data_IF_877641499327
#
_entry.id   IF_877641499327
#
_cell.length_a   1.000
_cell.length_b   1.000
_cell.length_c   1.000
_cell.angle_alpha   90.00
_cell.angle_beta   90.00
_cell.angle_gamma   90.00
#
_symmetry.space_group_name_H-M   'P 1'
#
loop_
_entity.id
_entity.type
_entity.pdbx_description
1 polymer ?
#
# COMPACT_ATOMS: atom_id res chain seq x y z
N UNK A 1 -28.93 -58.57 22.62
CA UNK A 1 -28.19 -58.07 23.34
C UNK A 1 -26.95 -57.54 22.40
N UNK A 2 -26.25 -57.77 21.29
CA UNK A 2 -25.18 -57.32 20.29
C UNK A 2 -25.99 -56.20 19.81
N UNK A 3 -27.52 -56.54 19.14
CA UNK A 3 -28.47 -55.05 18.45
C UNK A 3 -27.50 -53.54 18.95
N UNK A 4 -27.97 -53.76 20.59
CA UNK A 4 -27.95 -52.47 21.60
C UNK A 4 -26.27 -51.90 21.68
N UNK A 5 -25.47 -52.99 21.26
CA UNK A 5 -23.78 -52.57 21.66
C UNK A 5 -23.73 -52.03 20.53
N UNK A 6 -23.88 -52.37 19.19
CA UNK A 6 -23.39 -52.06 17.73
C UNK A 6 -24.10 -50.40 17.86
N UNK A 7 -25.10 -50.07 17.97
CA UNK A 7 -25.92 -49.44 17.88
C UNK A 7 -25.48 -47.81 18.51
N UNK A 8 -25.15 -48.47 19.94
CA UNK A 8 -23.92 -47.59 21.02
C UNK A 8 -22.80 -47.11 20.39
N UNK A 9 -21.98 -47.87 19.63
CA UNK A 9 -20.66 -47.98 19.11
C UNK A 9 -20.84 -46.93 18.07
N UNK A 10 -21.92 -46.94 17.27
CA UNK A 10 -22.10 -45.84 16.09
C UNK A 10 -22.45 -44.66 16.68
N UNK A 11 -23.04 -44.63 17.83
CA UNK A 11 -23.38 -43.05 18.53
C UNK A 11 -22.09 -42.40 18.83
N UNK A 12 -21.13 -43.46 19.70
CA UNK A 12 -19.98 -42.90 20.08
C UNK A 12 -18.59 -42.35 19.23
N UNK A 13 -18.85 -42.85 17.56
CA UNK A 13 -17.90 -43.28 16.70
C UNK A 13 -18.56 -41.91 15.98
N UNK A 14 -19.73 -41.58 15.53
CA UNK A 14 -20.61 -40.59 14.93
C UNK A 14 -20.21 -38.93 16.62
N UNK A 15 -20.48 -39.18 17.49
CA UNK A 15 -19.60 -38.13 18.32
C UNK A 15 -18.63 -38.08 18.02
N UNK A 16 -17.45 -38.94 18.60
CA UNK A 16 -15.92 -38.77 17.99
C UNK A 16 -15.62 -37.77 16.60
N UNK A 17 -16.26 -38.32 15.72
CA UNK A 17 -16.13 -37.55 14.53
C UNK A 17 -16.83 -35.99 14.57
N UNK A 18 -17.96 -35.60 15.34
CA UNK A 18 -18.40 -34.30 15.05
C UNK A 18 -17.61 -33.77 15.99
N UNK A 19 -16.48 -33.44 15.90
CA UNK A 19 -15.85 -32.27 15.79
C UNK A 19 -15.78 -31.60 14.86
N UNK A 20 -17.20 -31.09 13.88
CA UNK A 20 -16.92 -29.43 13.11
C UNK A 20 -16.68 -28.49 13.65
N UNK A 21 -15.87 -28.28 13.91
CA UNK A 21 -15.69 -26.53 14.73
C UNK A 21 -15.95 -25.71 13.56
N UNK A 22 -17.37 -25.00 14.11
CA UNK A 22 -18.10 -24.00 13.53
C UNK A 22 -16.63 -22.74 14.23
N UNK A 23 -15.63 -22.67 13.13
CA UNK A 23 -15.48 -20.87 13.15
C UNK A 23 -16.08 -20.08 12.15
N UNK A 24 -16.67 -19.18 12.39
CA UNK A 24 -17.08 -18.17 11.54
C UNK A 24 -15.49 -18.19 10.83
N UNK A 25 -15.17 -17.61 9.68
CA UNK A 25 -14.02 -17.26 9.32
C UNK A 25 -13.44 -15.78 9.39
N UNK A 26 -13.03 -15.59 10.27
CA UNK A 26 -13.02 -14.47 10.96
C UNK A 26 -11.86 -14.40 11.31
N UNK A 27 -10.67 -14.05 10.65
CA UNK A 27 -9.22 -14.83 10.50
C UNK A 27 -8.16 -15.49 12.01
N UNK A 28 -8.02 -16.76 11.65
CA UNK A 28 -7.44 -16.94 13.16
C UNK A 28 -5.99 -16.40 12.85
N UNK A 29 -5.42 -15.75 14.01
CA UNK A 29 -4.06 -14.93 13.91
C UNK A 29 -3.35 -16.82 13.42
N UNK A 30 -2.53 -16.60 12.10
CA UNK A 30 -1.91 -17.68 12.22
C UNK A 30 -0.99 -17.84 13.49
N UNK A 31 -0.10 -18.82 13.80
CA UNK A 31 1.24 -19.24 14.63
C UNK A 31 2.34 -18.87 13.86
N UNK A 32 2.34 -18.56 12.33
CA UNK A 32 3.09 -18.11 11.47
C UNK A 32 4.04 -16.57 11.63
N UNK A 33 3.15 -16.30 12.05
CA UNK A 33 2.97 -14.20 11.61
C UNK A 33 2.80 -13.00 10.91
N UNK A 34 2.13 -14.23 9.76
CA UNK A 34 1.70 -12.77 8.92
C UNK A 34 -0.03 -13.40 8.57
N UNK A 35 -0.40 -11.71 8.24
CA UNK A 35 -1.47 -12.04 8.53
C UNK A 35 -2.14 -11.24 6.73
N UNK A 36 -3.02 -12.50 6.40
CA UNK A 36 -3.69 -12.74 4.93
C UNK A 36 -5.05 -11.91 5.00
N UNK A 37 -5.31 -11.05 4.39
CA UNK A 37 -6.74 -10.55 4.27
C UNK A 37 -6.79 -10.88 2.87
N UNK A 38 -7.68 -11.79 2.05
CA UNK A 38 -8.21 -12.34 0.85
C UNK A 38 -7.10 -12.62 -0.31
N UNK A 39 -5.76 -13.06 0.77
CA UNK A 39 -4.35 -13.87 0.39
C UNK A 39 -4.70 -15.20 1.22
N UNK A 40 -4.02 -16.31 0.67
CA UNK A 40 -4.11 -17.05 1.53
C UNK A 40 -2.64 -17.72 1.55
N UNK A 41 -1.75 -16.94 0.87
CA UNK A 41 0.03 -17.24 1.18
C UNK A 41 0.29 -16.00 1.37
N UNK A 42 0.40 -15.26 2.45
CA UNK A 42 0.79 -13.91 2.88
C UNK A 42 2.68 -14.13 2.76
N UNK A 43 2.70 -13.28 2.16
CA UNK A 43 4.70 -12.76 2.43
C UNK A 43 5.47 -12.21 3.08
N UNK A 44 4.35 -11.39 3.36
CA UNK A 44 4.96 -10.10 4.18
C UNK A 44 4.10 -10.37 5.15
N UNK A 45 4.42 -9.52 6.96
CA UNK A 45 3.44 -9.50 7.91
C UNK A 45 1.93 -9.11 7.79
N UNK A 46 1.65 -8.09 7.05
CA UNK A 46 0.07 -8.07 6.84
C UNK A 46 0.53 -8.19 4.88
N UNK A 47 -0.59 -9.11 4.37
CA UNK A 47 -0.91 -8.82 3.24
C UNK A 47 -2.61 -8.84 3.37
N UNK A 48 -3.01 -7.69 2.18
CA UNK A 48 -3.99 -7.68 1.47
C UNK A 48 -3.78 -8.23 0.42
N UNK A 49 -4.68 -9.53 0.03
CA UNK A 49 -4.48 -9.91 -1.63
C UNK A 49 -6.46 -9.44 -1.95
N UNK A 50 -6.59 -9.94 -3.71
CA UNK A 50 -7.74 -9.18 -3.76
C UNK A 50 -8.28 -10.92 -4.42
N UNK A 51 -9.33 -10.36 -3.22
CA UNK A 51 -11.11 -10.94 -2.83
C UNK A 51 -11.54 -10.94 -4.53
N UNK A 52 -11.38 -11.63 -5.86
CA UNK A 52 -12.47 -11.33 -7.18
C UNK A 52 -12.29 -10.44 -7.40
N UNK A 53 -11.23 -9.79 -7.90
CA UNK A 53 -11.37 -9.07 -9.49
C UNK A 53 -9.85 -9.16 -9.72
N UNK A 54 -9.78 -10.26 -10.67
CA UNK A 54 -8.53 -10.76 -11.79
C UNK A 54 -7.52 -9.37 -12.32
N UNK A 55 -8.26 -8.32 -12.04
CA UNK A 55 -7.72 -7.01 -13.11
C UNK A 55 -8.28 -5.79 -12.42
N UNK A 56 -8.49 -6.24 -10.68
CA UNK A 56 -8.61 -4.73 -9.93
C UNK A 56 -7.76 -4.55 -8.43
N UNK A 57 -6.87 -3.83 -8.66
CA UNK A 57 -5.85 -3.27 -7.47
C UNK A 57 -6.89 -2.34 -6.20
N UNK A 58 -6.55 -2.41 -5.38
CA UNK A 58 -6.35 -1.46 -4.73
C UNK A 58 -6.46 -1.20 -3.06
N UNK A 59 -5.46 -0.62 -3.07
CA UNK A 59 -4.90 -0.04 -1.20
C UNK A 59 -4.82 -1.64 -0.15
N UNK A 60 -3.51 -1.86 -0.34
CA UNK A 60 -2.88 -2.23 1.28
C UNK A 60 -1.16 -2.11 1.11
N UNK A 61 -0.80 -2.28 2.26
CA UNK A 61 0.76 -1.87 2.13
C UNK A 61 1.39 -2.90 2.26
N UNK A 62 2.17 -2.97 1.28
CA UNK A 62 3.84 -4.01 1.31
C UNK A 62 5.06 -3.06 1.26
N UNK A 63 5.80 -3.71 1.35
CA UNK A 63 7.25 -3.71 1.30
C UNK A 63 7.76 -2.61 0.74
N UNK A 64 7.17 -2.31 -0.76
CA UNK A 64 7.45 -1.32 -1.41
C UNK A 64 6.57 -0.40 -1.30
N UNK A 65 5.72 0.23 -0.55
CA UNK A 65 4.86 1.60 -0.72
C UNK A 65 2.90 1.01 -0.19
N UNK A 66 2.34 2.33 -0.20
CA UNK A 66 1.07 2.80 0.42
C UNK A 66 0.30 2.95 -0.81
N UNK A 67 -0.40 2.03 -1.77
CA UNK A 67 -1.25 3.05 -3.23
C UNK A 67 -2.60 2.98 -2.42
N UNK A 68 -2.66 4.44 -2.80
CA UNK A 68 -4.10 4.60 -3.03
C UNK A 68 -4.77 4.79 -4.34
N UNK A 69 -5.73 4.26 -4.94
CA UNK A 69 -6.16 4.43 -5.96
C UNK A 69 -7.76 4.31 -5.43
N UNK A 70 -8.42 4.87 -6.79
CA UNK A 70 -9.90 4.80 -6.87
C UNK A 70 -10.58 3.64 -7.75
N UNK A 71 -11.82 3.29 -6.89
CA UNK A 71 -12.76 2.00 -7.19
C UNK A 71 -12.66 2.16 -9.23
N UNK A 72 -12.14 1.34 -9.65
CA UNK A 72 -11.99 0.94 -11.24
C UNK A 72 -11.37 1.87 -12.07
N UNK A 73 -10.40 2.73 -11.25
CA UNK A 73 -9.36 3.19 -12.14
C UNK A 73 -8.14 2.32 -12.40
N UNK A 74 -7.16 2.39 -13.23
CA UNK A 74 -5.67 2.05 -13.61
C UNK A 74 -4.62 2.93 -12.91
N UNK A 75 -5.27 4.20 -12.25
CA UNK A 75 -5.01 5.31 -11.65
C UNK A 75 -4.48 5.30 -10.15
N UNK A 76 -2.88 4.78 -9.75
CA UNK A 76 -3.09 4.93 -8.38
C UNK A 76 -1.74 6.17 -8.19
N UNK A 77 -2.16 6.50 -6.60
CA UNK A 77 -1.17 7.58 -6.03
C UNK A 77 -0.41 6.18 -5.18
N UNK A 78 1.17 6.07 -5.11
CA UNK A 78 1.55 5.20 -4.34
C UNK A 78 2.69 6.19 -3.16
N UNK A 79 2.59 5.78 -2.11
CA UNK A 79 4.46 5.59 -1.55
C UNK A 79 4.97 4.86 -1.79
N UNK A 80 6.37 5.37 -2.08
CA UNK A 80 7.63 3.91 -2.48
C UNK A 80 9.01 4.47 -1.33
N UNK A 81 9.73 3.45 -0.96
CA UNK A 81 11.46 3.68 -0.68
C UNK A 81 11.92 3.39 -1.99
N UNK A 82 12.51 4.44 -2.64
CA UNK A 82 13.63 4.17 -3.51
C UNK A 82 15.38 3.96 -2.86
N UNK A 83 15.59 2.59 -2.45
CA UNK A 83 16.63 2.18 -1.71
C UNK A 83 16.74 2.31 -0.54
N UNK A 84 18.23 3.48 -0.05
CA UNK A 84 18.28 3.79 0.79
C UNK A 84 18.61 5.39 0.88
N UNK A 85 17.84 6.03 0.12
CA UNK A 85 18.35 7.12 -0.14
C UNK A 85 16.61 8.18 -0.08
N UNK A 86 15.47 7.58 -0.31
CA UNK A 86 15.03 8.28 -0.49
C UNK A 86 13.55 7.64 -0.26
N UNK A 87 12.12 8.00 0.25
CA UNK A 87 10.84 8.04 1.04
C UNK A 87 10.26 8.92 -0.21
N UNK A 88 9.75 8.67 -1.24
CA UNK A 88 8.66 9.36 -2.24
C UNK A 88 7.30 8.85 -2.30
N UNK A 89 6.35 9.89 -3.34
CA UNK A 89 4.68 9.82 -3.51
C UNK A 89 4.99 9.35 -5.63
N UNK A 90 4.81 8.51 -5.70
CA UNK A 90 4.20 8.33 -7.38
C UNK A 90 2.92 8.66 -7.12
N UNK A 91 2.21 9.03 -8.76
CA UNK A 91 0.95 8.35 -9.59
C UNK A 91 1.22 8.02 -10.32
N UNK A 92 0.79 6.64 -11.07
CA UNK A 92 0.96 6.13 -12.13
C UNK A 92 -0.19 5.44 -12.63
N UNK A 93 -0.53 5.23 -14.04
CA UNK A 93 -1.95 5.02 -14.75
C UNK A 93 -0.83 3.58 -15.20
N UNK A 94 -1.04 2.35 -14.74
CA UNK A 94 -0.71 1.32 -15.37
C UNK A 94 -1.70 0.25 -16.36
N UNK A 95 -2.87 1.06 -16.75
CA UNK A 95 -2.76 0.70 -18.01
C UNK A 95 -2.40 1.66 -19.16
N UNK A 96 -1.74 2.50 -19.41
CA UNK A 96 -1.38 3.21 -19.65
C UNK A 96 0.20 3.28 -19.61
N UNK A 97 1.02 3.40 -18.33
CA UNK A 97 2.49 3.11 -18.67
C UNK A 97 3.03 3.96 -18.38
N UNK A 98 2.49 4.72 -17.95
CA UNK A 98 3.01 6.28 -17.41
C UNK A 98 2.94 6.85 -16.29
N UNK A 99 3.83 7.71 -15.78
CA UNK A 99 3.61 8.53 -14.77
C UNK A 99 2.88 9.62 -14.74
N UNK A 100 2.00 10.05 -13.86
CA UNK A 100 0.95 10.93 -13.96
C UNK A 100 1.49 11.86 -13.20
N UNK A 101 0.86 13.66 -13.05
CA UNK A 101 1.62 14.56 -12.58
C UNK A 101 0.56 14.42 -11.07
N UNK A 102 1.41 14.83 -9.93
CA UNK A 102 0.86 14.73 -8.88
C UNK A 102 0.21 16.48 -8.20
N UNK A 103 -0.83 16.08 -8.16
CA UNK A 103 -1.96 17.33 -7.55
C UNK A 103 -1.54 17.78 -6.21
N UNK A 104 -0.97 18.92 -5.61
CA UNK A 104 -0.83 19.05 -4.31
C UNK A 104 -1.63 20.65 -3.55
N UNK A 105 -2.22 20.44 -3.06
CA UNK A 105 -3.21 21.66 -2.56
C UNK A 105 -4.33 22.07 -3.01
N UNK A 106 -5.01 20.89 -3.94
CA UNK A 106 -6.42 21.17 -4.70
C UNK A 106 -7.26 22.48 -3.62
N UNK A 107 -7.52 23.01 -4.44
CA UNK A 107 -8.15 24.13 -3.82
C UNK A 107 -7.97 25.38 -3.32
N UNK A 108 -7.03 25.53 -3.73
CA UNK A 108 -5.80 27.02 -3.40
C UNK A 108 -5.25 27.13 -2.25
N UNK A 109 -4.80 25.52 -1.89
CA UNK A 109 -3.93 26.07 -0.49
C UNK A 109 -2.94 26.52 -0.99
N UNK A 110 -2.13 26.68 0.92
CA UNK A 110 -0.53 26.72 0.57
C UNK A 110 0.25 25.54 0.46
N UNK A 111 1.43 25.12 -0.27
CA UNK A 111 1.96 23.88 -0.23
C UNK A 111 3.66 24.28 0.65
N UNK A 112 4.24 23.74 1.35
CA UNK A 112 5.40 23.90 2.48
C UNK A 112 6.18 22.88 1.87
N UNK A 113 6.94 23.21 1.02
CA UNK A 113 8.52 21.97 0.86
C UNK A 113 9.71 22.34 1.36
N UNK A 114 10.02 21.56 2.18
CA UNK A 114 11.25 21.90 3.20
C UNK A 114 11.04 22.85 3.88
N UNK A 115 10.20 22.90 4.57
CA UNK A 115 9.37 24.20 6.01
C UNK A 115 11.03 23.78 6.96
N UNK A 116 11.25 22.72 7.59
CA UNK A 116 12.32 22.94 8.63
C UNK A 116 13.43 23.14 8.19
N UNK A 117 13.72 23.54 6.66
CA UNK A 117 15.29 23.30 6.12
C UNK A 117 15.42 22.14 5.15
N UNK A 118 16.70 21.69 4.53
CA UNK A 118 16.88 20.63 3.26
C UNK A 118 16.24 21.61 1.86
N UNK A 119 17.26 20.72 0.32
CA UNK A 119 17.20 21.65 -0.42
C UNK A 119 16.40 20.85 -1.45
N UNK A 120 15.51 21.92 -2.53
CA UNK A 120 14.54 21.13 -3.32
C UNK A 120 15.76 21.34 -4.44
N UNK A 121 15.63 20.03 -4.75
CA UNK A 121 16.22 19.88 -6.54
C UNK A 121 15.44 19.78 -7.57
N UNK A 122 15.09 20.68 -8.47
CA UNK A 122 14.56 20.15 -9.70
C UNK A 122 15.41 19.56 -11.05
N UNK A 123 15.19 18.86 -11.49
CA UNK A 123 16.68 18.30 -12.34
C UNK A 123 17.56 17.75 -11.63
N UNK A 124 17.87 17.36 -10.29
CA UNK A 124 19.08 17.31 -9.57
C UNK A 124 19.08 16.39 -8.90
N UNK A 125 19.60 15.51 -8.28
CA UNK A 125 20.01 14.87 -7.18
C UNK A 125 20.50 15.18 -6.12
N UNK A 126 21.83 16.16 -6.33
CA UNK A 126 22.69 16.81 -5.03
C UNK A 126 22.25 18.44 -5.46
N UNK A 127 21.37 18.80 -5.06
CA UNK A 127 21.05 20.43 -5.02
C UNK A 127 22.26 20.81 -4.17
N UNK A 128 23.13 22.11 -4.83
CA UNK A 128 23.83 22.41 -3.73
C UNK A 128 23.50 24.03 -2.91
N UNK A 129 22.25 24.33 -3.13
CA UNK A 129 21.86 25.03 -2.42
C UNK A 129 20.05 25.22 -2.40
N UNK A 130 19.48 26.27 -1.36
CA UNK A 130 18.27 25.61 -0.72
C UNK A 130 17.24 25.58 -1.84
N UNK A 131 17.76 26.30 -3.21
CA UNK A 131 16.71 25.77 -4.38
C UNK A 131 18.04 25.62 -5.37
N UNK A 132 18.18 24.23 -6.11
CA UNK A 132 19.28 24.25 -7.45
C UNK A 132 18.01 23.10 -8.47
N UNK A 133 18.15 24.30 -9.50
CA UNK A 133 17.64 24.11 -10.92
C UNK A 133 18.73 23.74 -11.81
N UNK A 134 18.57 22.35 -12.12
CA UNK A 134 19.54 22.13 -13.14
C UNK A 134 18.27 22.27 -14.90
N UNK A 135 18.17 23.06 -14.85
CA UNK A 135 17.04 23.56 -16.54
C UNK A 135 17.01 25.17 -16.43
N UNK A 136 15.88 25.30 -17.07
CA UNK A 136 15.23 26.87 -17.28
C UNK A 136 14.08 27.22 -16.46
N UNK A 137 14.07 28.14 -15.64
CA UNK A 137 12.83 29.07 -14.64
C UNK A 137 12.02 30.03 -15.51
N UNK A 138 11.08 29.49 -15.95
CA UNK A 138 10.21 30.25 -16.05
C UNK A 138 9.07 31.45 -15.47
N UNK A 139 9.40 32.50 -15.02
CA UNK A 139 8.67 32.80 -14.24
C UNK A 139 8.37 34.50 -14.56
N UNK A 140 7.05 35.45 -14.47
CA UNK A 140 6.69 36.64 -14.39
C UNK A 140 7.31 37.44 -13.67
N UNK A 141 7.78 37.58 -12.42
CA UNK A 141 8.58 38.56 -11.33
C UNK A 141 9.33 37.34 -10.66
N UNK A 142 10.57 37.78 -10.33
CA UNK A 142 11.57 36.73 -9.58
C UNK A 142 11.73 38.29 -8.90
N UNK A 143 12.04 37.82 -7.55
CA UNK A 143 12.55 38.89 -6.60
C UNK A 143 13.82 38.20 -5.76
N UNK A 144 15.32 38.60 -6.39
CA UNK A 144 15.93 38.56 -5.95
C UNK A 144 16.67 39.37 -4.77
N UNK A 145 16.94 39.48 -3.38
CA UNK A 145 17.45 39.98 -2.42
C UNK A 145 18.59 38.99 -1.76
N UNK A 146 19.77 39.87 -2.21
CA UNK A 146 21.23 39.61 -1.44
C UNK A 146 21.23 39.83 -0.08
N UNK A 147 21.42 39.52 0.82
CA UNK A 147 22.36 40.48 1.83
C UNK A 147 23.77 40.38 1.88
N UNK A 148 24.30 41.51 1.74
CA UNK A 148 25.78 41.85 1.83
C UNK A 148 26.31 40.87 2.97
#
# INVERSE_FOLDING_TARGET
>A
MLMKQRILLLFIIAGLLYSIHSAAQNTPWTTSGNIGIATTTPNASLQVGNPGNAGGWQSALFQDGIGVAASGSSRHTYLYSGGTDYFGVNSYDYQAGIYLPLSIGWGGNNVYIAREGGNVGIGTTTPTERLSVNGNIKTRKLIVTQSQ
#
